data_IF_591287987215
#
_entry.id   IF_591287987215
#
_cell.length_a   1.000
_cell.length_b   1.000
_cell.length_c   1.000
_cell.angle_alpha   90.00
_cell.angle_beta   90.00
_cell.angle_gamma   90.00
#
_symmetry.space_group_name_H-M   'P 1'
#
loop_
_entity.id
_entity.type
_entity.pdbx_description
1 polymer ?
#
# COMPACT_ATOMS: atom_id res chain seq x y z
N UNK A 1 5.65 -9.05 -14.78
CA UNK A 1 4.04 -8.89 -14.55
C UNK A 1 4.03 -7.35 -14.87
N UNK A 2 2.17 -7.39 -14.51
CA UNK A 2 1.48 -6.24 -15.52
C UNK A 2 1.53 -5.45 -13.80
N UNK A 3 1.77 -4.03 -13.86
CA UNK A 3 2.17 -3.32 -12.93
C UNK A 3 0.31 -2.97 -12.54
N UNK A 4 -0.12 -2.69 -13.04
CA UNK A 4 -1.51 -2.06 -12.97
C UNK A 4 -3.11 -2.78 -11.69
N UNK A 5 -2.35 -3.76 -11.93
CA UNK A 5 -3.08 -4.69 -11.12
C UNK A 5 -2.63 -5.87 -9.95
N UNK A 6 -1.03 -5.20 -9.54
CA UNK A 6 -0.63 -5.93 -8.83
C UNK A 6 -0.78 -6.21 -7.41
N UNK A 7 -1.55 -5.36 -6.76
CA UNK A 7 -2.25 -5.45 -5.64
C UNK A 7 -3.79 -6.54 -5.57
N UNK A 8 -4.18 -7.01 -6.80
CA UNK A 8 -5.24 -7.57 -6.50
C UNK A 8 -4.29 -9.23 -7.06
N UNK A 9 -3.42 -8.97 -7.81
CA UNK A 9 -2.15 -10.56 -7.74
C UNK A 9 -2.18 -11.21 -6.25
N UNK A 10 -1.72 -9.76 -5.70
CA UNK A 10 -0.92 -10.09 -4.16
C UNK A 10 -1.80 -10.55 -3.45
N UNK A 11 -3.36 -9.90 -3.11
CA UNK A 11 -4.78 -10.08 -2.70
C UNK A 11 -4.92 -11.54 -2.66
N UNK A 12 -4.85 -11.90 -4.31
CA UNK A 12 -4.86 -13.43 -4.43
C UNK A 12 -4.26 -14.17 -4.14
N UNK A 13 -2.98 -14.10 -3.59
CA UNK A 13 -2.09 -14.88 -3.50
C UNK A 13 -1.89 -15.13 -2.02
N UNK A 14 -2.30 -13.87 -1.40
CA UNK A 14 -2.14 -14.15 0.25
C UNK A 14 -3.31 -14.47 0.74
N UNK A 15 -4.55 -15.38 -0.31
CA UNK A 15 -5.46 -16.13 -0.09
C UNK A 15 -6.94 -15.07 0.26
N UNK A 16 -7.00 -14.12 -0.26
CA UNK A 16 -7.88 -13.49 -0.39
C UNK A 16 -9.43 -13.79 -0.74
N UNK A 17 -10.29 -13.18 -0.40
CA UNK A 17 -11.75 -13.48 -0.60
C UNK A 17 -12.14 -13.43 -1.60
N UNK A 18 -12.76 -14.35 -2.68
CA UNK A 18 -13.04 -13.56 -3.88
C UNK A 18 -14.81 -13.82 -3.73
N UNK A 19 -15.74 -12.60 -3.75
CA UNK A 19 -17.05 -12.03 -3.53
C UNK A 19 -17.79 -12.77 -5.02
N UNK A 20 -16.97 -12.15 -5.84
CA UNK A 20 -18.02 -12.23 -7.07
C UNK A 20 -16.35 -11.81 -8.21
N UNK A 21 -17.07 -13.18 -9.26
CA UNK A 21 -16.07 -13.22 -10.33
C UNK A 21 -16.97 -13.87 -11.98
N UNK A 22 -16.79 -13.15 -12.77
CA UNK A 22 -17.52 -12.99 -13.90
C UNK A 22 -15.87 -12.67 -15.14
N UNK A 23 -16.00 -13.50 -15.91
CA UNK A 23 -15.28 -13.51 -17.17
C UNK A 23 -13.72 -12.76 -17.07
N UNK A 24 -13.42 -11.78 -16.82
CA UNK A 24 -12.32 -10.57 -16.54
C UNK A 24 -12.45 -9.47 -15.05
N UNK A 25 -14.05 -9.96 -15.07
CA UNK A 25 -14.50 -8.74 -13.91
C UNK A 25 -14.65 -9.78 -12.63
N UNK A 26 -14.05 -9.06 -11.30
CA UNK A 26 -13.52 -9.49 -10.32
C UNK A 26 -13.83 -8.83 -9.27
N UNK A 27 -14.53 -9.26 -7.80
CA UNK A 27 -14.38 -8.62 -6.55
C UNK A 27 -13.99 -9.26 -5.82
N UNK A 28 -13.19 -9.01 -4.98
CA UNK A 28 -12.15 -9.64 -3.95
C UNK A 28 -12.26 -8.90 -2.64
N UNK A 29 -12.36 -9.37 -1.18
CA UNK A 29 -11.51 -9.16 -0.37
C UNK A 29 -10.49 -9.53 0.29
N UNK A 30 -9.33 -8.47 1.00
CA UNK A 30 -8.51 -8.98 1.34
C UNK A 30 -9.11 -9.61 3.05
N UNK A 31 -8.19 -10.99 2.94
CA UNK A 31 -8.26 -11.43 3.85
C UNK A 31 -8.25 -10.87 5.50
N UNK A 32 -6.87 -9.91 5.71
CA UNK A 32 -6.21 -9.37 6.61
C UNK A 32 -7.02 -8.21 7.01
N UNK A 33 -7.11 -7.60 6.19
CA UNK A 33 -7.85 -6.49 6.40
C UNK A 33 -9.55 -5.96 5.58
N UNK A 34 -9.63 -4.76 6.02
CA UNK A 34 -11.12 -4.04 5.22
C UNK A 34 -10.99 -3.81 4.16
N UNK A 35 -10.10 -3.91 3.37
CA UNK A 35 -9.67 -3.47 1.74
C UNK A 35 -10.25 -4.26 0.36
N UNK A 36 -11.04 -3.72 -0.20
CA UNK A 36 -11.97 -4.55 -1.20
C UNK A 36 -11.27 -4.07 -2.51
N UNK A 37 -11.16 -4.78 -3.63
CA UNK A 37 -10.61 -4.49 -5.13
C UNK A 37 -11.93 -5.24 -5.78
N UNK A 38 -12.35 -3.88 -6.44
CA UNK A 38 -13.10 -4.26 -7.69
C UNK A 38 -12.88 -3.70 -8.97
N UNK A 39 -12.44 -4.67 -9.96
CA UNK A 39 -12.08 -4.66 -10.98
C UNK A 39 -13.51 -4.73 -12.38
N UNK A 40 -14.02 -4.12 -12.43
CA UNK A 40 -15.32 -4.08 -13.66
C UNK A 40 -15.56 -3.26 -14.29
N UNK A 41 -15.40 -3.06 -15.74
CA UNK A 41 -15.46 -2.33 -16.65
C UNK A 41 -17.43 -1.93 -16.71
N UNK A 42 -18.02 -2.86 -16.86
CA UNK A 42 -19.37 -2.61 -16.61
C UNK A 42 -20.01 -1.49 -15.08
N UNK A 43 -19.98 -0.32 -15.29
CA UNK A 43 -20.62 0.21 -14.10
C UNK A 43 -21.74 0.11 -12.90
N UNK A 44 -22.99 -0.56 -14.06
CA UNK A 44 -24.38 -1.02 -13.67
C UNK A 44 -23.85 -2.81 -12.52
N UNK A 45 -23.15 -3.68 -13.59
CA UNK A 45 -22.78 -4.76 -12.96
C UNK A 45 -21.81 -4.75 -11.29
N UNK A 46 -20.76 -3.75 -11.50
CA UNK A 46 -20.29 -3.19 -10.38
C UNK A 46 -20.88 -2.70 -9.14
N UNK A 47 -22.14 -1.77 -9.73
CA UNK A 47 -22.76 -1.31 -8.85
C UNK A 47 -24.18 -2.16 -8.02
N UNK A 48 -24.19 -3.38 -9.01
CA UNK A 48 -25.35 -4.45 -8.55
C UNK A 48 -24.66 -5.68 -7.41
N UNK A 49 -23.33 -6.01 -7.59
CA UNK A 49 -22.21 -6.28 -6.10
C UNK A 49 -22.17 -5.69 -5.49
N UNK A 50 -21.69 -4.30 -5.49
CA UNK A 50 -21.44 -3.54 -4.27
C UNK A 50 -23.45 -3.41 -3.47
N UNK A 51 -24.10 -3.38 -3.70
CA UNK A 51 -25.40 -3.89 -3.53
C UNK A 51 -25.63 -4.35 -2.48
N UNK A 52 -25.45 -5.85 -3.56
CA UNK A 52 -26.10 -7.06 -2.59
C UNK A 52 -24.72 -7.36 -1.77
N UNK A 53 -23.58 -6.67 -1.99
CA UNK A 53 -23.01 -7.02 -0.55
C UNK A 53 -22.37 -6.48 0.53
N UNK A 54 -22.74 -5.17 0.45
CA UNK A 54 -23.18 -4.11 1.72
C UNK A 54 -21.88 -3.17 1.68
N UNK A 55 -21.49 -2.96 2.75
CA UNK A 55 -20.29 -1.87 3.28
C UNK A 55 -19.19 -2.56 2.77
N UNK A 56 -18.32 -1.88 2.28
CA UNK A 56 -17.20 -1.91 2.31
C UNK A 56 -16.12 -0.98 2.29
N UNK A 57 -15.29 -1.22 3.52
CA UNK A 57 -14.60 0.26 4.47
C UNK A 57 -13.76 1.06 3.21
N UNK A 58 -12.91 0.08 3.13
CA UNK A 58 -11.61 0.99 1.80
C UNK A 58 -12.10 -0.44 0.43
N UNK A 59 -12.80 0.83 -0.34
CA UNK A 59 -12.87 0.28 -1.90
C UNK A 59 -11.66 0.90 -2.91
N UNK A 60 -11.17 -0.33 -3.56
CA UNK A 60 -9.86 0.01 -4.48
C UNK A 60 -11.00 -1.00 -5.75
N UNK A 61 -10.61 0.90 -6.90
CA UNK A 61 -11.49 0.60 -8.24
C UNK A 61 -10.30 1.25 -9.68
N UNK A 62 -10.70 0.49 -10.62
CA UNK A 62 -10.09 1.01 -12.22
C UNK A 62 -11.58 1.85 -12.97
N UNK A 63 -11.87 1.98 -12.47
CA UNK A 63 -13.35 2.40 -13.31
C UNK A 63 -13.36 4.15 -12.88
N UNK A 64 -13.09 5.07 -13.38
CA UNK A 64 -13.15 6.61 -12.91
C UNK A 64 -15.11 6.75 -13.12
N UNK A 65 -15.91 6.21 -14.12
CA UNK A 65 -17.21 6.48 -13.99
C UNK A 65 -17.39 6.05 -12.53
N UNK A 66 -17.49 4.85 -12.12
CA UNK A 66 -17.53 4.03 -10.72
C UNK A 66 -17.26 5.21 -9.42
N UNK A 67 -15.88 5.96 -9.58
CA UNK A 67 -15.41 6.21 -8.73
C UNK A 67 -16.40 7.56 -8.78
N UNK A 68 -16.46 8.17 -9.85
CA UNK A 68 -17.46 9.33 -9.83
C UNK A 68 -18.47 9.59 -8.89
N UNK A 69 -19.42 8.20 -9.11
CA UNK A 69 -20.90 7.77 -8.78
C UNK A 69 -20.41 7.28 -7.06
N UNK A 70 -19.46 6.94 -7.11
CA UNK A 70 -19.14 6.79 -5.44
C UNK A 70 -18.73 7.72 -4.38
N UNK A 71 -17.78 8.37 -5.06
CA UNK A 71 -16.72 9.55 -4.19
C UNK A 71 -17.41 10.12 -3.11
N UNK A 72 -18.47 10.31 -3.03
CA UNK A 72 -19.68 11.28 -2.00
C UNK A 72 -19.92 10.64 -1.48
N UNK A 73 -20.18 9.12 -1.18
CA UNK A 73 -20.51 8.39 -0.44
C UNK A 73 -19.36 7.82 0.39
N UNK A 74 -18.08 8.16 0.46
CA UNK A 74 -16.82 7.78 1.64
C UNK A 74 -16.61 9.33 1.79
N UNK A 75 -16.29 9.45 3.15
CA UNK A 75 -15.46 10.26 3.36
C UNK A 75 -13.73 10.77 3.22
N UNK A 76 -13.47 9.73 2.42
CA UNK A 76 -11.61 9.89 2.11
C UNK A 76 -11.95 9.34 0.62
N UNK A 77 -11.05 9.82 -0.48
CA UNK A 77 -10.66 9.28 -1.65
C UNK A 77 -9.73 9.90 -2.16
N UNK A 78 -8.84 9.10 -2.60
CA UNK A 78 -7.44 9.17 -3.51
C UNK A 78 -7.42 8.96 -4.98
N UNK A 79 -6.82 9.26 -5.43
CA UNK A 79 -6.17 9.02 -6.92
C UNK A 79 -4.94 8.58 -7.02
N UNK A 80 -3.96 6.90 -7.24
CA UNK A 80 -2.98 6.45 -7.38
C UNK A 80 -3.19 6.25 -8.45
N UNK A 81 -1.38 6.31 -8.69
CA UNK A 81 -0.58 5.60 -9.49
C UNK A 81 -0.07 4.70 -8.72
N UNK A 82 0.10 2.95 -9.50
CA UNK A 82 0.74 2.14 -9.04
C UNK A 82 1.48 1.57 -9.49
N UNK A 83 2.73 1.39 -8.22
CA UNK A 83 4.27 0.73 -9.12
C UNK A 83 4.37 -0.53 -8.38
N UNK A 84 5.59 -1.27 -9.08
CA UNK A 84 5.54 -2.55 -8.85
C UNK A 84 7.15 -2.47 -9.08
N UNK A 85 8.42 -3.18 -8.15
CA UNK A 85 9.32 -4.01 -8.93
C UNK A 85 9.69 -5.19 -8.77
N UNK A 86 9.90 -5.30 -10.26
CA UNK A 86 10.57 -6.45 -10.92
C UNK A 86 11.21 -6.95 -10.93
N UNK A 87 12.02 -7.32 -10.02
CA UNK A 87 13.52 -7.49 -10.72
C UNK A 87 13.82 -8.96 -8.96
N UNK A 88 14.43 -9.36 -9.69
CA UNK A 88 14.26 -10.88 -8.21
C UNK A 88 15.51 -10.07 -6.84
N UNK A 89 15.78 -9.25 -6.67
CA UNK A 89 16.63 -8.67 -5.81
C UNK A 89 17.08 -7.17 -6.24
N UNK A 90 17.31 -6.78 -5.26
CA UNK A 90 17.65 -5.10 -4.73
C UNK A 90 18.15 -4.65 -3.97
N UNK A 91 19.91 -3.97 -4.23
CA UNK A 91 20.62 -3.71 -3.87
C UNK A 91 20.30 -2.22 -2.79
N UNK A 92 20.81 -2.48 -1.57
CA UNK A 92 20.28 -1.73 -0.40
C UNK A 92 21.63 -0.56 0.33
N UNK A 93 21.03 -0.07 0.80
CA UNK A 93 22.14 1.18 0.97
C UNK A 93 22.37 0.24 2.56
N UNK A 94 24.11 0.32 2.68
CA UNK A 94 24.71 0.01 4.00
C UNK A 94 24.58 1.00 5.14
N UNK A 95 24.23 2.37 4.76
CA UNK A 95 24.76 3.48 6.02
C UNK A 95 23.39 3.45 7.38
N UNK A 96 22.32 2.84 7.03
CA UNK A 96 21.33 2.21 7.82
C UNK A 96 21.54 0.93 8.56
N UNK A 97 21.39 1.29 9.76
CA UNK A 97 20.98 0.19 10.51
C UNK A 97 19.35 -0.09 10.68
N UNK A 98 18.79 -1.06 10.24
CA UNK A 98 17.41 -1.68 10.73
C UNK A 98 17.15 -2.34 12.10
N UNK A 99 16.24 -2.03 12.83
CA UNK A 99 15.27 -2.89 13.97
C UNK A 99 13.95 -2.86 13.37
N UNK A 100 13.29 -3.86 13.53
CA UNK A 100 11.72 -4.07 13.45
C UNK A 100 11.67 -3.55 14.55
N UNK A 101 9.96 -2.83 14.28
CA UNK A 101 8.91 -2.14 15.30
C UNK A 101 8.94 -3.50 16.17
N UNK A 102 8.32 -2.82 17.58
CA UNK A 102 7.80 -3.94 18.50
C UNK A 102 6.77 -2.75 19.64
N UNK A 103 5.74 -3.11 20.22
CA UNK A 103 5.30 -2.86 21.21
C UNK A 103 5.30 -1.76 21.60
N UNK A 104 6.17 -1.55 22.73
CA UNK A 104 6.91 -0.68 22.96
C UNK A 104 6.76 0.90 22.17
N UNK A 105 7.24 0.79 20.74
CA UNK A 105 7.37 1.50 19.71
C UNK A 105 6.08 2.06 19.49
N UNK A 106 5.14 1.64 19.94
CA UNK A 106 4.08 1.91 19.60
C UNK A 106 3.54 3.69 19.39
N UNK A 107 3.17 4.09 20.44
CA UNK A 107 3.39 5.36 20.78
C UNK A 107 4.49 6.65 20.55
N UNK A 108 5.41 6.50 20.32
CA UNK A 108 6.63 6.82 19.16
C UNK A 108 6.07 6.96 17.70
N UNK A 109 5.62 5.74 17.45
CA UNK A 109 5.09 5.39 16.03
C UNK A 109 4.05 6.48 15.78
N UNK A 110 2.84 6.32 16.37
CA UNK A 110 1.70 7.25 16.21
C UNK A 110 1.97 8.80 16.53
N UNK A 111 2.98 8.96 16.72
CA UNK A 111 3.10 10.61 17.13
C UNK A 111 3.65 10.85 15.97
N UNK A 112 4.40 10.09 15.02
CA UNK A 112 4.80 10.41 13.56
C UNK A 112 3.88 9.96 12.49
N UNK A 113 3.10 9.18 13.05
CA UNK A 113 1.65 8.43 11.78
C UNK A 113 0.72 8.69 12.02
N UNK A 114 -0.24 9.06 11.54
CA UNK A 114 -1.44 9.44 12.17
C UNK A 114 -2.69 8.06 10.93
N UNK A 115 -2.01 8.00 10.07
CA UNK A 115 -3.21 7.25 8.98
C UNK A 115 -3.89 5.85 8.99
N UNK A 116 -3.27 5.26 10.24
CA UNK A 116 -3.67 3.84 10.79
C UNK A 116 -4.63 4.01 12.05
N UNK A 117 -5.17 2.72 12.12
CA UNK A 117 -6.52 2.29 12.97
C UNK A 117 -5.23 1.86 14.60
N UNK A 118 -5.40 1.56 15.69
CA UNK A 118 -4.67 0.91 16.89
C UNK A 118 -4.81 -0.78 16.02
N UNK A 119 -5.75 -1.30 15.58
CA UNK A 119 -5.83 -2.26 15.22
C UNK A 119 -4.86 -2.66 14.24
N UNK A 120 -4.69 -1.72 13.19
CA UNK A 120 -3.86 -1.87 11.89
C UNK A 120 -2.61 -1.68 12.51
N UNK A 121 -2.20 -0.75 13.63
CA UNK A 121 -0.85 -0.88 14.04
C UNK A 121 -0.26 -2.34 14.86
N UNK A 122 -1.37 -2.45 15.41
CA UNK A 122 -1.33 -3.49 16.38
C UNK A 122 -0.68 -4.66 14.95
N UNK A 123 -1.68 -5.04 14.50
CA UNK A 123 -1.10 -5.99 12.98
C UNK A 123 0.08 -6.06 12.46
N UNK A 124 0.44 -4.43 12.40
CA UNK A 124 1.66 -4.66 11.48
C UNK A 124 3.20 -4.77 12.16
N UNK A 125 2.74 -4.48 13.43
CA UNK A 125 3.83 -4.84 14.40
C UNK A 125 3.79 -6.28 14.75
N UNK A 126 3.35 -7.33 14.97
CA UNK A 126 2.72 -7.91 15.55
C UNK A 126 3.59 -9.15 14.36
N UNK A 127 3.04 -8.87 12.68
CA UNK A 127 3.55 -9.17 11.56
C UNK A 127 4.96 -9.21 10.88
N UNK A 128 5.27 -8.14 11.95
CA UNK A 128 6.95 -7.49 11.64
C UNK A 128 6.62 -6.64 9.98
N UNK A 129 5.79 -6.10 9.85
CA UNK A 129 5.85 -5.01 8.74
C UNK A 129 6.22 -4.13 9.15
N UNK A 130 7.15 -3.22 9.99
CA UNK A 130 7.42 -1.89 10.42
C UNK A 130 8.63 -2.01 10.99
N UNK A 131 9.70 -1.17 10.18
CA UNK A 131 10.97 -1.05 10.88
C UNK A 131 10.97 0.14 10.74
N UNK A 132 12.26 0.81 12.11
CA UNK A 132 13.00 1.82 12.02
C UNK A 132 14.15 1.67 11.53
N UNK A 133 14.82 2.80 10.35
CA UNK A 133 16.40 2.92 10.62
C UNK A 133 16.65 4.15 11.48
N UNK A 134 17.92 3.38 11.02
CA UNK A 134 19.03 4.20 12.34
C UNK A 134 20.03 4.71 11.49
N UNK A 135 21.05 5.84 12.08
CA UNK A 135 22.22 6.29 11.89
C UNK A 135 23.20 6.52 12.84
N UNK A 136 23.92 5.94 13.18
CA UNK A 136 25.09 6.21 14.52
C UNK A 136 23.91 6.09 15.63
N UNK A 137 22.71 5.25 16.11
CA UNK A 137 22.43 4.87 17.05
C UNK A 137 20.81 6.01 17.27
N UNK A 138 20.83 6.74 16.00
CA UNK A 138 19.43 8.05 15.74
C UNK A 138 18.55 7.32 15.16
N UNK A 139 17.58 7.84 15.02
CA UNK A 139 16.75 6.93 14.20
C UNK A 139 16.46 8.20 12.75
N UNK A 140 16.37 7.66 12.23
CA UNK A 140 16.24 8.76 10.63
C UNK A 140 15.03 8.58 10.32
N UNK A 141 14.40 7.60 10.38
CA UNK A 141 12.70 7.61 10.22
C UNK A 141 12.17 6.06 9.99
N UNK A 142 11.05 5.94 8.88
CA UNK A 142 10.80 4.37 9.59
C UNK A 142 10.30 3.94 7.62
N UNK A 143 9.57 2.67 7.64
CA UNK A 143 9.36 2.03 6.55
C UNK A 143 8.45 1.03 6.69
N UNK A 144 7.55 0.79 6.04
CA UNK A 144 6.84 -0.65 6.50
C UNK A 144 5.47 -0.45 5.32
N UNK A 145 4.96 -2.05 5.60
CA UNK A 145 3.77 -2.20 4.92
C UNK A 145 2.44 -2.34 5.38
N UNK A 146 1.66 -1.64 4.86
CA UNK A 146 0.51 -1.56 5.17
C UNK A 146 -0.55 -3.01 5.64
N UNK A 147 -1.32 -3.51 6.00
CA UNK A 147 -1.96 -4.86 6.64
C UNK A 147 -2.06 -5.69 5.33
N UNK A 148 -2.70 -5.07 3.95
CA UNK A 148 -2.67 -5.71 2.79
C UNK A 148 -1.36 -5.45 1.86
N UNK A 149 -0.24 -5.44 2.53
CA UNK A 149 1.13 -5.93 1.98
C UNK A 149 1.48 -4.85 0.86
N UNK A 150 0.76 -3.51 0.92
CA UNK A 150 1.00 -2.48 0.22
C UNK A 150 2.16 -2.24 1.11
N UNK A 151 3.71 -1.67 0.49
CA UNK A 151 4.55 -0.70 0.83
C UNK A 151 3.98 0.84 0.70
N UNK A 152 3.92 1.23 2.25
CA UNK A 152 3.01 2.72 1.56
C UNK A 152 3.67 3.86 3.35
N UNK A 153 4.36 2.94 4.29
CA UNK A 153 4.06 3.10 5.64
C UNK A 153 5.47 3.95 4.98
N UNK A 154 5.71 4.89 4.43
CA UNK A 154 7.56 5.36 4.69
C UNK A 154 7.47 6.95 5.15
N UNK A 155 8.58 7.21 6.24
CA UNK A 155 8.78 8.36 7.02
C UNK A 155 10.13 9.14 7.36
N UNK A 156 11.01 10.23 6.25
CA UNK A 156 11.76 10.19 6.70
C UNK A 156 11.73 11.66 7.57
N UNK A 157 12.47 11.56 8.96
CA UNK A 157 12.69 13.06 9.88
C UNK A 157 13.25 14.05 9.33
N UNK A 158 12.75 15.05 9.55
CA UNK A 158 13.11 16.28 8.76
C UNK A 158 15.32 16.83 8.92
N UNK A 159 15.10 16.19 9.62
CA UNK A 159 16.22 16.49 9.95
C UNK A 159 17.41 15.93 9.05
N UNK A 160 17.24 14.52 8.75
CA UNK A 160 17.42 13.90 7.44
C UNK A 160 16.98 13.83 5.96
N UNK A 161 16.35 14.38 5.74
CA UNK A 161 15.51 14.83 4.59
C UNK A 161 16.86 15.28 3.69
N UNK A 162 16.35 14.91 2.04
CA UNK A 162 17.33 14.75 0.98
C UNK A 162 18.56 14.65 1.24
N UNK A 163 19.43 13.36 2.40
CA UNK A 163 20.67 12.57 2.23
C UNK A 163 20.00 11.00 1.60
N UNK A 164 19.13 10.80 0.88
CA UNK A 164 19.15 9.52 0.20
C UNK A 164 18.36 8.90 1.42
N UNK A 165 18.11 9.11 2.09
CA UNK A 165 17.33 7.90 3.30
C UNK A 165 15.84 7.59 2.95
N UNK A 166 15.28 8.11 2.25
CA UNK A 166 14.46 7.92 1.84
C UNK A 166 13.87 6.57 0.79
N UNK A 167 15.06 6.58 -0.16
CA UNK A 167 15.62 5.64 -0.83
C UNK A 167 16.19 4.22 -0.14
N UNK A 168 16.79 4.94 0.45
CA UNK A 168 17.20 3.30 1.59
C UNK A 168 16.49 2.63 2.18
N UNK A 169 15.46 3.30 2.94
CA UNK A 169 14.32 3.02 3.92
C UNK A 169 13.70 1.74 2.81
N UNK A 170 13.20 2.81 1.63
CA UNK A 170 12.23 1.79 0.73
C UNK A 170 12.71 0.86 -0.28
N UNK A 171 14.35 0.75 -0.33
CA UNK A 171 14.95 -0.47 -0.92
C UNK A 171 15.00 -1.62 -0.15
N UNK A 172 15.19 -0.92 1.37
CA UNK A 172 15.39 -2.49 2.08
C UNK A 172 13.90 -2.61 2.49
N UNK A 173 12.63 -2.21 2.77
CA UNK A 173 11.57 -2.60 2.80
C UNK A 173 11.22 -3.88 1.32
N UNK A 174 11.83 -3.41 0.38
CA UNK A 174 11.32 -3.93 -1.10
C UNK A 174 12.42 -5.02 -0.77
N UNK A 175 12.99 -5.36 -0.78
CA UNK A 175 14.09 -6.34 -0.14
C UNK A 175 13.41 -7.44 0.79
N UNK A 176 12.61 -6.88 1.75
CA UNK A 176 12.34 -7.62 3.16
C UNK A 176 10.81 -8.29 2.11
N UNK A 177 10.16 -7.59 1.25
CA UNK A 177 8.87 -8.31 0.75
C UNK A 177 9.77 -9.03 -0.61
N UNK A 178 10.42 -8.85 -0.81
CA UNK A 178 11.24 -10.04 -1.94
C UNK A 178 11.50 -11.61 -0.66
N UNK A 179 12.38 -11.22 -0.10
CA UNK A 179 12.76 -12.19 0.79
C UNK A 179 11.68 -13.25 1.55
N UNK A 180 10.09 -12.39 1.31
CA UNK A 180 8.98 -13.32 1.91
C UNK A 180 8.32 -13.62 0.85
N UNK A 181 8.48 -13.53 0.02
CA UNK A 181 7.60 -14.18 -1.51
C UNK A 181 6.64 -13.21 -1.90
N UNK A 182 6.76 -11.97 -0.95
CA UNK A 182 5.82 -11.01 -1.74
C UNK A 182 6.01 -10.09 -2.49
N UNK A 183 4.66 -9.17 -3.82
CA UNK A 183 4.98 -8.33 -4.47
C UNK A 183 5.10 -7.37 -3.97
N UNK A 184 6.71 -6.96 -3.96
CA UNK A 184 7.30 -5.34 -3.83
C UNK A 184 6.17 -4.38 -4.77
N UNK A 185 4.92 -3.43 -4.16
CA UNK A 185 4.38 -2.74 -4.79
C UNK A 185 3.73 -1.50 -3.72
N UNK A 186 3.65 -0.26 -4.26
CA UNK A 186 3.10 0.80 -3.82
C UNK A 186 2.32 1.75 -4.64
N UNK A 187 1.61 2.56 -4.07
CA UNK A 187 0.51 3.28 -4.60
C UNK A 187 0.51 4.43 -4.51
N UNK A 188 0.72 5.60 -5.23
CA UNK A 188 1.24 6.92 -4.75
C UNK A 188 0.17 8.24 -5.46
N UNK A 189 -0.11 8.85 -4.60
CA UNK A 189 -1.08 9.88 -5.18
C UNK A 189 -0.40 10.78 -6.64
N UNK A 190 -1.67 10.77 -7.14
CA UNK A 190 -1.08 11.40 -8.55
C UNK A 190 -0.20 13.12 -8.32
N UNK A 191 -0.44 13.16 -7.24
CA UNK A 191 0.22 14.76 -7.07
C UNK A 191 1.15 14.82 -6.35
N UNK A 192 1.86 13.61 -6.27
CA UNK A 192 3.07 13.56 -4.66
C UNK A 192 4.08 13.16 -5.53
N UNK A 193 4.74 14.62 -6.02
CA UNK A 193 5.66 14.48 -6.84
C UNK A 193 7.29 14.08 -6.22
N UNK A 194 7.07 13.93 -5.09
CA UNK A 194 8.30 13.39 -4.29
C UNK A 194 8.53 12.17 -3.73
N UNK A 195 7.35 11.39 -3.62
CA UNK A 195 7.18 9.51 -3.83
C UNK A 195 7.11 9.30 -5.21
N UNK A 196 6.71 9.93 -6.21
CA UNK A 196 6.55 9.84 -7.77
C UNK A 196 8.13 9.42 -8.25
N UNK A 197 9.01 10.59 -7.98
CA UNK A 197 10.30 10.53 -7.90
C UNK A 197 11.19 9.51 -7.55
N UNK A 198 10.97 8.99 -6.13
CA UNK A 198 11.42 8.25 -5.24
C UNK A 198 11.56 6.76 -5.80
N UNK A 199 10.16 6.53 -6.52
CA UNK A 199 9.63 4.95 -6.79
C UNK A 199 10.38 4.78 -8.57
N UNK A 200 10.47 6.20 -9.25
CA UNK A 200 11.33 6.33 -10.53
C UNK A 200 12.54 5.81 -10.13
N UNK A 201 13.42 6.71 -8.92
CA UNK A 201 14.59 6.33 -8.60
C UNK A 201 15.17 5.35 -8.19
N UNK A 202 14.32 4.45 -7.92
CA UNK A 202 14.62 3.08 -7.19
C UNK A 202 14.39 2.24 -8.38
N UNK A 203 13.79 2.41 -9.74
CA UNK A 203 13.57 1.59 -10.55
C UNK A 203 11.98 0.50 -9.97
N UNK A 204 11.22 1.28 -9.61
CA UNK A 204 9.71 0.83 -9.99
C UNK A 204 9.20 1.05 -10.92
N UNK A 205 8.50 0.02 -11.59
CA UNK A 205 7.70 0.51 -13.34
C UNK A 205 5.95 0.61 -12.39
N UNK A 206 6.01 1.54 -13.07
CA UNK A 206 4.63 2.61 -13.19
C UNK A 206 3.78 1.68 -13.99
N UNK A 207 2.12 0.76 -13.13
CA UNK A 207 1.10 0.79 -14.10
C UNK A 207 0.46 2.07 -15.21
N UNK A 208 -0.40 1.45 -16.14
CA UNK A 208 -0.99 2.18 -16.83
C UNK A 208 -2.41 2.54 -16.84
N UNK A 209 -3.19 1.89 -15.88
CA UNK A 209 -4.05 1.90 -14.89
C UNK A 209 -3.61 2.99 -13.49
N UNK A 210 -4.70 3.98 -13.42
CA UNK A 210 -5.17 4.43 -11.86
C UNK A 210 -5.79 3.33 -11.37
N UNK A 211 -5.76 3.82 -9.90
CA UNK A 211 -6.28 3.04 -8.76
C UNK A 211 -7.08 4.28 -8.30
N UNK A 212 -8.08 4.10 -8.09
CA UNK A 212 -9.13 4.79 -6.93
C UNK A 212 -9.52 4.26 -5.85
N UNK A 213 -9.28 4.74 -4.75
CA UNK A 213 -9.38 4.40 -3.29
C UNK A 213 -10.22 5.40 -2.58
N UNK A 214 -10.98 4.59 -1.86
CA UNK A 214 -12.17 5.53 -1.62
C UNK A 214 -12.18 4.34 -0.30
N UNK A 215 -12.66 5.69 0.89
CA UNK A 215 -12.07 5.42 2.47
C UNK A 215 -13.45 5.97 3.31
N UNK A 216 -13.95 4.90 4.78
CA UNK A 216 -14.68 4.96 5.43
C UNK A 216 -16.19 5.18 5.09
N UNK A 217 -16.98 4.27 4.12
CA UNK A 217 -18.02 4.53 3.99
C UNK A 217 -19.18 4.70 5.16
N UNK A 218 -19.95 6.15 4.55
CA UNK A 218 -20.94 6.69 5.15
C UNK A 218 -22.34 6.08 5.45
#
# INVERSE_FOLDING_TARGET
MNASYVNIVQCHNNGGIIINREDNDLFIKDKDSEVYYLLCDDVDKALKWLKEYGKCYCLELYNEELFDILKNRYRHNMVCYQYVYNYPDIETDNRLNYRVAEKGDINFFKQHYSNLTDEEIGYIIEHRQLYFGFLNDEIVGFVGMHVEKCVGILKVFEKYRHNGYGKALESFMIKECLSRGLIAYTQVETDNKASIALQESIGLIRGSKLVYLLFGQL
#
